data_IF_719713228883
#
_entry.id   IF_719713228883
#
_cell.length_a   1.000
_cell.length_b   1.000
_cell.length_c   1.000
_cell.angle_alpha   90.00
_cell.angle_beta   90.00
_cell.angle_gamma   90.00
#
_symmetry.space_group_name_H-M   'P 1'
#
loop_
_entity.id
_entity.type
_entity.pdbx_description
1 polymer ?
#
# COMPACT_ATOMS: atom_id res chain seq x y z
N UNK A 1 1.85 -16.20 -4.64
CA UNK A 1 1.00 -14.95 -3.64
C UNK A 1 0.17 -14.16 -4.50
N UNK A 2 -1.00 -14.57 -4.26
CA UNK A 2 -2.02 -13.85 -5.11
C UNK A 2 -2.54 -12.60 -4.97
N UNK A 3 -3.40 -12.45 -5.48
CA UNK A 3 -3.73 -10.37 -5.84
C UNK A 3 -4.12 -9.93 -4.04
N UNK A 4 -4.91 -10.68 -3.55
CA UNK A 4 -5.98 -10.34 -2.18
C UNK A 4 -4.78 -10.42 -1.51
N UNK A 5 -3.92 -11.72 -1.31
CA UNK A 5 -2.56 -11.40 -0.04
C UNK A 5 -1.70 -10.70 -0.13
N UNK A 6 -1.35 -9.82 -1.93
CA UNK A 6 -0.56 -8.87 -1.85
C UNK A 6 -0.91 -7.57 -1.50
N UNK A 7 -2.39 -7.33 -1.08
CA UNK A 7 -3.26 -6.05 -0.93
C UNK A 7 -2.84 -6.00 0.60
N UNK A 8 -3.39 -6.91 1.24
CA UNK A 8 -3.15 -7.57 2.43
C UNK A 8 -2.03 -6.90 3.25
N UNK A 9 -0.85 -7.42 2.61
CA UNK A 9 0.43 -7.60 3.29
C UNK A 9 1.17 -6.01 2.79
N UNK A 10 0.37 -5.68 1.76
CA UNK A 10 1.34 -4.32 1.73
C UNK A 10 0.25 -2.81 2.80
N UNK A 11 -0.47 -3.03 2.80
CA UNK A 11 -1.71 -2.23 3.55
C UNK A 11 -1.60 -2.81 5.25
N UNK A 12 -0.91 -3.70 5.35
CA UNK A 12 -0.29 -4.08 7.00
C UNK A 12 0.65 -3.58 7.08
N UNK A 13 1.68 -3.64 6.39
CA UNK A 13 2.94 -2.95 6.27
C UNK A 13 2.60 -1.45 6.19
N UNK A 14 1.98 -0.75 5.66
CA UNK A 14 1.92 0.60 5.46
C UNK A 14 0.84 1.22 6.69
N UNK A 15 0.14 0.38 7.32
CA UNK A 15 -0.35 0.97 8.40
C UNK A 15 0.71 0.52 9.52
N UNK A 16 1.35 -0.02 9.95
CA UNK A 16 2.68 -0.54 10.74
C UNK A 16 3.69 0.85 10.88
N UNK A 17 4.30 1.06 9.33
CA UNK A 17 5.57 1.65 9.19
C UNK A 17 4.25 3.45 8.60
N UNK A 18 3.39 3.58 8.95
CA UNK A 18 2.78 4.77 8.36
C UNK A 18 2.64 5.46 6.86
N UNK A 19 3.78 4.82 6.09
CA UNK A 19 4.37 5.25 5.25
C UNK A 19 5.09 4.04 4.25
N UNK A 20 4.94 4.12 3.25
CA UNK A 20 6.15 3.14 2.26
C UNK A 20 6.28 3.73 0.87
N UNK A 21 7.56 3.20 0.58
CA UNK A 21 8.10 3.75 -1.08
C UNK A 21 7.61 2.54 -1.94
N UNK A 22 7.83 3.07 -2.97
CA UNK A 22 7.33 1.82 -4.03
C UNK A 22 8.73 1.01 -4.30
N UNK A 23 9.94 1.27 -4.21
CA UNK A 23 10.77 0.45 -4.23
C UNK A 23 10.84 -0.32 -2.84
N UNK A 24 10.49 0.35 -1.75
CA UNK A 24 10.45 -0.75 -0.22
C UNK A 24 9.79 -1.64 -0.27
N UNK A 25 8.70 -1.33 -0.99
CA UNK A 25 7.47 -2.61 -0.67
C UNK A 25 8.06 -3.28 -2.04
N UNK A 26 8.80 -2.77 -3.14
CA UNK A 26 9.23 -4.10 -3.93
C UNK A 26 9.66 -5.05 -3.98
N UNK A 27 10.75 -4.45 -2.99
CA UNK A 27 12.25 -5.09 -2.85
C UNK A 27 11.59 -6.39 -1.30
N UNK A 28 10.53 -5.51 -0.51
CA UNK A 28 9.66 -6.71 0.81
C UNK A 28 9.35 -7.70 0.16
N UNK A 29 8.30 -7.64 -1.21
CA UNK A 29 7.02 -8.71 -1.58
C UNK A 29 7.96 -9.17 -2.66
N UNK A 30 8.55 -9.08 -3.34
CA UNK A 30 9.75 -9.41 -4.35
C UNK A 30 8.65 -9.60 -5.54
N UNK A 31 7.94 -8.49 -5.88
CA UNK A 31 7.20 -7.77 -6.68
C UNK A 31 7.90 -6.81 -7.82
N UNK A 32 7.01 -6.60 -8.60
CA UNK A 32 7.51 -5.59 -9.71
C UNK A 32 7.36 -4.20 -9.43
N UNK A 33 7.68 -2.60 -9.92
CA UNK A 33 7.43 -1.63 -9.39
C UNK A 33 6.02 -1.40 -9.99
N UNK A 34 5.93 -2.50 -11.10
CA UNK A 34 4.33 -2.14 -11.71
C UNK A 34 3.11 -2.79 -10.73
N UNK A 35 3.59 -3.88 -10.57
CA UNK A 35 2.70 -4.37 -9.44
C UNK A 35 2.25 -4.00 -8.00
N UNK A 36 3.34 -3.15 -7.40
CA UNK A 36 3.21 -2.67 -6.19
C UNK A 36 2.43 -1.33 -6.63
N UNK A 37 2.45 -0.95 -7.83
CA UNK A 37 1.54 0.55 -8.32
C UNK A 37 0.07 0.32 -8.34
N UNK A 38 0.27 -0.90 -9.10
CA UNK A 38 -1.06 -1.35 -9.20
C UNK A 38 -1.89 -1.81 -8.07
N UNK A 39 -1.41 -2.29 -7.16
CA UNK A 39 -1.45 -2.60 -5.76
C UNK A 39 -1.85 -1.11 -4.92
N UNK A 40 -1.05 -0.19 -4.89
CA UNK A 40 -1.21 0.99 -3.90
C UNK A 40 -3.00 1.68 -4.59
N UNK A 41 -2.77 1.47 -5.87
CA UNK A 41 -4.16 2.32 -6.45
C UNK A 41 -4.95 1.44 -6.37
N UNK A 42 -5.52 0.15 -6.34
CA UNK A 42 -6.63 -0.52 -5.87
C UNK A 42 -6.76 -0.45 -4.55
N UNK A 43 -5.82 -0.05 -3.49
CA UNK A 43 -6.16 0.32 -2.14
C UNK A 43 -6.40 1.70 -2.10
N UNK A 44 -6.34 2.63 -3.27
CA UNK A 44 -5.98 3.87 -3.00
C UNK A 44 -7.80 4.09 -3.53
N UNK A 45 -8.04 3.53 -4.28
CA UNK A 45 -9.54 3.50 -4.76
C UNK A 45 -10.59 2.78 -4.12
N UNK A 46 -9.91 2.06 -2.59
CA UNK A 46 -11.24 1.64 -1.85
C UNK A 46 -11.05 2.30 -0.74
N UNK A 47 -9.97 3.62 -0.47
CA UNK A 47 -9.99 4.88 0.54
C UNK A 47 -9.59 4.47 1.13
N UNK A 48 -8.21 3.16 1.43
CA UNK A 48 -7.17 2.62 2.65
C UNK A 48 -6.12 3.33 3.02
N UNK A 49 -5.66 3.58 1.61
CA UNK A 49 -4.27 4.68 1.58
C UNK A 49 -4.28 5.71 0.83
N UNK A 50 -3.35 6.34 0.82
CA UNK A 50 -3.29 7.55 -0.33
C UNK A 50 -1.64 7.65 -0.42
N UNK A 51 -1.90 7.75 -2.25
CA UNK A 51 -0.79 7.44 -2.73
C UNK A 51 0.14 8.91 -3.22
N UNK A 52 1.44 9.16 -2.67
CA UNK A 52 2.21 10.31 -3.51
C UNK A 52 3.03 9.60 -4.22
N UNK A 53 3.95 10.73 -4.85
CA UNK A 53 4.85 10.25 -6.08
C UNK A 53 5.77 9.51 -6.00
N UNK A 54 6.33 8.51 -4.79
CA UNK A 54 7.22 8.17 -4.62
C UNK A 54 6.87 6.42 -3.61
N UNK A 55 5.20 6.74 -3.31
CA UNK A 55 4.93 5.81 -2.40
C UNK A 55 3.65 6.00 -2.19
N UNK A 56 2.85 5.41 -0.77
CA UNK A 56 1.70 5.47 0.15
C UNK A 56 1.90 5.81 1.22
N UNK A 57 1.15 6.51 1.70
CA UNK A 57 0.25 6.54 3.44
C UNK A 57 -0.86 6.35 3.84
N UNK A 58 -1.05 5.94 4.60
CA UNK A 58 -2.32 5.08 5.72
C UNK A 58 -3.29 6.72 5.23
N UNK A 59 -4.21 6.35 4.81
CA UNK A 59 -5.57 7.83 4.77
C UNK A 59 -5.60 7.19 6.92
N UNK A 60 -5.32 8.25 7.58
CA UNK A 60 -6.19 8.32 8.86
C UNK A 60 -7.45 8.53 8.31
N UNK A 61 -8.38 7.06 8.47
CA UNK A 61 -9.91 7.42 8.76
C UNK A 61 -9.97 7.34 9.95
N UNK A 62 -10.15 8.55 10.45
CA UNK A 62 -11.10 9.23 11.90
C UNK A 62 -11.99 8.22 12.20
N UNK A 63 -11.53 6.90 12.76
CA UNK A 63 -12.53 6.15 13.85
C UNK A 63 -12.78 7.21 14.85
N UNK A 64 -13.20 7.70 15.31
CA UNK A 64 -13.64 8.47 16.46
C UNK A 64 -14.78 10.08 15.64
N UNK A 65 -15.87 8.66 14.97
CA UNK A 65 -17.56 9.43 15.67
C UNK A 65 -18.20 8.38 16.73
#
# INVERSE_FOLDING_TARGET
>A
MTNKQRLDLIEKHIREHKYADLHTLSTLFGSSLSTVRRALDELETRGVLRRHHGGASLVETDELA
#
